data_IF_579640125605
#
_entry.id   IF_579640125605
#
_cell.length_a   1.000
_cell.length_b   1.000
_cell.length_c   1.000
_cell.angle_alpha   90.00
_cell.angle_beta   90.00
_cell.angle_gamma   90.00
#
_symmetry.space_group_name_H-M   'P 1'
#
loop_
_entity.id
_entity.type
_entity.pdbx_description
1 polymer ?
#
# COMPACT_ATOMS: atom_id res chain seq x y z
N UNK A 1 -19.99 -5.59 -25.61
CA UNK A 1 -18.59 -5.63 -24.95
C UNK A 1 -18.57 -4.62 -23.69
N UNK A 2 -18.79 -5.03 -22.41
CA UNK A 2 -18.53 -4.50 -21.34
C UNK A 2 -17.50 -4.75 -20.53
N UNK A 3 -16.74 -3.46 -21.55
CA UNK A 3 -15.46 -3.94 -20.00
C UNK A 3 -16.05 -3.07 -18.81
N UNK A 4 -15.96 -4.34 -17.63
CA UNK A 4 -15.82 -3.90 -17.23
C UNK A 4 -14.38 -3.46 -16.13
N UNK A 5 -14.11 -2.23 -16.18
CA UNK A 5 -12.43 -1.55 -15.86
C UNK A 5 -12.47 -1.94 -14.84
N UNK A 6 -11.55 -2.74 -14.32
CA UNK A 6 -11.43 -3.38 -12.98
C UNK A 6 -11.24 -2.36 -11.71
N UNK A 7 -11.83 -2.59 -10.72
CA UNK A 7 -12.63 -1.52 -9.62
C UNK A 7 -10.53 -1.00 -9.09
N UNK A 8 -10.14 -0.19 -9.45
CA UNK A 8 -9.36 0.59 -9.01
C UNK A 8 -9.83 1.00 -7.50
N UNK A 9 -9.43 0.44 -6.37
CA UNK A 9 -9.29 0.44 -5.52
C UNK A 9 -8.43 1.39 -4.61
N UNK A 10 -8.60 2.34 -4.05
CA UNK A 10 -7.98 3.47 -3.61
C UNK A 10 -7.22 3.03 -2.22
N UNK A 11 -6.48 2.74 -2.38
CA UNK A 11 -5.57 1.55 -1.38
C UNK A 11 -4.28 2.78 -0.69
N UNK A 12 -4.52 2.72 0.80
CA UNK A 12 -3.02 3.83 1.93
C UNK A 12 -1.95 3.20 1.34
N UNK A 13 -1.18 3.26 0.91
CA UNK A 13 0.29 3.11 0.53
C UNK A 13 1.15 4.16 1.15
N UNK A 14 2.63 3.51 1.50
CA UNK A 14 3.95 4.50 2.41
C UNK A 14 4.88 4.03 0.88
N UNK A 15 6.23 4.77 1.10
CA UNK A 15 7.25 4.90 -0.08
C UNK A 15 8.20 4.48 1.35
N UNK A 16 8.62 2.81 0.94
CA UNK A 16 9.74 1.78 2.05
C UNK A 16 10.92 2.81 1.73
N UNK A 17 11.61 3.62 2.90
CA UNK A 17 12.85 4.23 2.61
C UNK A 17 14.07 3.13 2.31
N UNK A 18 13.80 2.08 2.12
CA UNK A 18 14.81 0.58 1.92
C UNK A 18 14.73 0.74 0.30
N UNK A 19 13.14 -0.15 0.35
CA UNK A 19 13.35 -0.39 -1.17
C UNK A 19 12.27 0.53 -2.12
N UNK A 20 11.86 1.65 -1.57
CA UNK A 20 11.55 2.73 -2.53
C UNK A 20 10.19 2.08 -3.20
N UNK A 21 10.11 1.44 -2.85
CA UNK A 21 8.26 -0.03 -2.97
C UNK A 21 7.72 0.75 -2.53
N UNK A 22 6.14 0.79 -2.71
CA UNK A 22 4.91 1.21 -2.70
C UNK A 22 4.51 0.29 -1.72
N UNK A 23 4.73 -0.04 -0.21
CA UNK A 23 3.94 -1.08 0.77
C UNK A 23 2.57 -0.25 1.01
N UNK A 24 1.48 -1.17 0.87
CA UNK A 24 0.28 -1.26 1.22
C UNK A 24 -0.01 -1.42 2.60
N UNK A 25 -0.49 -0.12 3.15
CA UNK A 25 -0.56 0.00 5.05
C UNK A 25 -1.83 -0.68 5.09
N UNK A 26 -2.43 -1.36 4.70
CA UNK A 26 -3.83 -1.90 5.02
C UNK A 26 -4.79 -0.91 5.52
N UNK A 27 -4.80 0.22 5.63
CA UNK A 27 -5.44 1.25 6.26
C UNK A 27 -6.28 1.23 4.81
N UNK A 28 -7.54 2.20 5.49
CA UNK A 28 -8.71 2.58 4.69
C UNK A 28 -8.51 4.20 4.36
N UNK A 29 -7.68 4.47 4.98
CA UNK A 29 -8.16 6.26 5.23
C UNK A 29 -6.45 6.88 5.85
N UNK A 30 -5.70 7.84 5.59
CA UNK A 30 -4.46 8.06 6.04
C UNK A 30 -4.98 8.26 7.27
N UNK A 31 -4.44 7.55 8.65
CA UNK A 31 -4.30 7.40 9.85
C UNK A 31 -3.70 9.24 10.05
N UNK A 32 -4.03 10.23 11.09
CA UNK A 32 -3.89 11.03 11.88
C UNK A 32 -2.84 10.65 12.86
N UNK A 33 -2.19 9.59 13.38
CA UNK A 33 -1.32 8.85 13.99
C UNK A 33 -0.78 8.41 13.33
N UNK A 34 1.00 7.99 13.24
CA UNK A 34 1.83 7.54 12.78
C UNK A 34 1.82 5.83 12.93
N UNK A 35 1.59 5.45 11.79
CA UNK A 35 1.61 3.88 11.89
C UNK A 35 2.59 3.03 12.19
N UNK A 36 2.94 1.99 12.20
CA UNK A 36 3.99 0.86 12.20
C UNK A 36 3.38 -0.24 10.86
N UNK A 37 4.28 -0.03 9.87
CA UNK A 37 3.86 -0.99 8.63
C UNK A 37 5.70 -1.59 7.82
N UNK A 38 4.94 -2.85 8.09
CA UNK A 38 6.13 -4.48 7.70
C UNK A 38 6.22 -4.22 6.21
N UNK A 39 7.24 -3.83 5.65
CA UNK A 39 7.71 -3.50 4.19
C UNK A 39 7.59 -5.14 3.49
N UNK A 40 6.94 -5.79 2.91
CA UNK A 40 6.60 -7.42 2.73
C UNK A 40 8.14 -7.44 1.58
N UNK A 41 8.97 -6.61 0.59
CA UNK A 41 9.59 -6.42 0.01
C UNK A 41 11.31 -6.05 0.85
N UNK A 42 11.17 -5.85 1.88
CA UNK A 42 12.22 -6.07 2.63
C UNK A 42 12.73 -6.60 4.51
N UNK A 43 11.18 -6.42 4.53
CA UNK A 43 10.88 -7.61 6.19
C UNK A 43 11.03 -6.69 7.28
N UNK A 44 11.17 -5.36 6.87
CA UNK A 44 11.51 -4.01 7.86
C UNK A 44 10.26 -3.50 8.31
N UNK A 45 10.24 -3.56 9.79
CA UNK A 45 8.93 -2.73 10.63
C UNK A 45 9.33 -1.36 10.99
N UNK A 46 8.91 -0.72 10.22
CA UNK A 46 9.00 0.72 10.14
C UNK A 46 7.67 1.96 10.35
N UNK A 47 8.52 2.96 11.19
CA UNK A 47 6.97 3.71 11.81
C UNK A 47 7.17 4.51 10.62
N UNK A 48 5.69 4.89 9.89
CA UNK A 48 5.45 6.05 8.73
C UNK A 48 4.57 7.29 9.29
N UNK A 49 5.72 8.31 9.25
CA UNK A 49 4.47 9.70 9.64
C UNK A 49 3.32 9.77 8.84
N UNK A 50 2.01 10.06 8.91
CA UNK A 50 0.59 10.99 8.05
C UNK A 50 1.35 11.63 6.59
N UNK A 51 2.65 12.47 6.70
CA UNK A 51 3.07 12.66 5.81
C UNK A 51 4.05 12.33 4.39
N UNK A 52 4.20 10.57 5.38
CA UNK A 52 5.03 9.79 4.37
C UNK A 52 4.20 8.53 3.91
N UNK A 53 2.89 8.87 4.04
CA UNK A 53 1.85 8.06 3.69
C UNK A 53 1.04 8.65 2.57
N UNK A 54 0.44 8.09 1.23
CA UNK A 54 -0.16 8.80 0.46
C UNK A 54 -0.93 7.94 0.36
N UNK A 55 -2.43 8.02 -0.93
CA UNK A 55 -3.07 7.38 -1.43
C UNK A 55 -2.41 7.16 -2.72
N UNK A 56 -2.42 5.48 -3.32
CA UNK A 56 -2.11 4.82 -4.78
C UNK A 56 -3.42 4.57 -4.69
N UNK A 57 -3.42 4.01 -6.38
CA UNK A 57 -4.34 3.31 -6.92
C UNK A 57 -3.57 2.16 -7.38
N UNK A 58 -3.72 1.32 -6.41
CA UNK A 58 -3.29 -0.49 -6.44
C UNK A 58 -4.79 -0.91 -7.62
N UNK A 59 -3.72 -1.24 -8.59
CA UNK A 59 -4.45 -1.62 -10.06
C UNK A 59 -4.48 -3.23 -9.76
N UNK A 60 -5.56 -4.07 -9.43
CA UNK A 60 -6.03 -5.46 -9.05
C UNK A 60 -5.34 -6.41 -9.49
N UNK A 61 -4.42 -6.22 -10.88
CA UNK A 61 -3.41 -6.48 -11.29
C UNK A 61 -2.17 -7.29 -10.77
N UNK A 62 -1.83 -6.27 -9.55
CA UNK A 62 -0.76 -6.63 -8.98
C UNK A 62 -0.78 -7.15 -7.67
N UNK A 63 -2.08 -7.44 -6.84
CA UNK A 63 -2.61 -8.18 -5.53
C UNK A 63 -2.22 -9.64 -6.05
N UNK A 64 -1.50 -9.61 -6.44
CA UNK A 64 -0.39 -11.49 -6.26
C UNK A 64 -0.83 -11.84 -4.99
N UNK A 65 -1.30 -11.59 -4.23
CA UNK A 65 -1.27 -12.03 -2.73
C UNK A 65 -0.62 -13.22 -2.91
N UNK A 66 0.21 -13.80 -2.68
CA UNK A 66 0.96 -15.42 -2.49
C UNK A 66 -0.57 -16.19 -1.82
N UNK A 67 -0.59 -17.09 -2.94
CA UNK A 67 -1.36 -18.50 -2.32
C UNK A 67 -0.51 -19.41 -2.66
N UNK A 68 -0.30 -20.39 -1.73
CA UNK A 68 0.61 -21.44 -1.74
C UNK A 68 -0.30 -21.90 0.10
#
# INVERSE_FOLDING_TARGET
>A
MSFHGAPTRLAIVVACKGCQKAVPTGERSIPDNPITVCCPSCGEHRRYRPTEIYEGRISFGLIQSGKR
#
